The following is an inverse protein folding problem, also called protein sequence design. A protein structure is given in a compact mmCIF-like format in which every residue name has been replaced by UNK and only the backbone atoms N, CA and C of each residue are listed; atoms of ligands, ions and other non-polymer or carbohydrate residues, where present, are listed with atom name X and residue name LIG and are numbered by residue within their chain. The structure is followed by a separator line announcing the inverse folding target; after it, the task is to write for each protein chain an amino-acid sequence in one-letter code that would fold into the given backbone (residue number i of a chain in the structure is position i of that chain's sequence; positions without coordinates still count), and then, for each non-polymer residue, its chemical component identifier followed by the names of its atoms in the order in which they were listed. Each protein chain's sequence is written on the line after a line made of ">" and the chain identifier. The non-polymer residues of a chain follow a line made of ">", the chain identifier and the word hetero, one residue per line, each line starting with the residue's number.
data_IF_445590464707
#
_entry.id   IF_445590464707
#
_cell.length_a   1.000
_cell.length_b   1.000
_cell.length_c   1.000
_cell.angle_alpha   90.00
_cell.angle_beta   90.00
_cell.angle_gamma   90.00
#
_symmetry.space_group_name_H-M   'P 1'
#
loop_
_entity.id
_entity.type
_entity.pdbx_description
1 polymer ?
#
# COMPACT_ATOMS: atom_id res chain seq x y z
N UNK A 1 -37.43 26.00 22.48
CA UNK A 1 -37.82 24.41 22.75
C UNK A 1 -36.86 23.83 22.83
N UNK A 2 -35.69 23.68 23.66
CA UNK A 2 -34.49 23.76 23.66
C UNK A 2 -33.98 23.07 24.67
N UNK A 3 -35.01 22.32 25.85
CA UNK A 3 -33.99 21.99 27.20
C UNK A 3 -34.96 20.99 27.71
N UNK A 4 -35.12 20.26 26.65
CA UNK A 4 -36.51 18.92 27.56
C UNK A 4 -35.98 17.59 26.93
N UNK A 5 -34.66 17.13 26.06
CA UNK A 5 -34.19 16.20 25.97
C UNK A 5 -32.84 15.51 26.15
N UNK A 6 -32.77 16.14 27.23
CA UNK A 6 -31.14 15.66 28.23
C UNK A 6 -31.26 15.29 29.79
N UNK A 7 -32.37 14.46 29.74
CA UNK A 7 -32.23 13.57 31.25
C UNK A 7 -33.50 12.66 31.00
N UNK A 8 -32.72 11.34 30.98
CA UNK A 8 -33.12 10.03 31.54
C UNK A 8 -33.20 9.66 30.05
N UNK A 9 -32.22 8.02 29.57
CA UNK A 9 -31.35 7.29 30.86
C UNK A 9 -30.69 6.97 29.63
N UNK A 10 -29.10 6.48 30.20
CA UNK A 10 -28.55 6.04 31.57
C UNK A 10 -28.68 4.31 31.79
N UNK A 11 -27.47 3.73 30.79
CA UNK A 11 -27.25 2.61 30.94
C UNK A 11 -25.52 2.51 30.08
N UNK A 12 -24.62 2.34 31.03
CA UNK A 12 -23.65 2.49 31.59
C UNK A 12 -22.61 1.64 29.59
N UNK A 13 -21.59 2.23 29.41
CA UNK A 13 -20.61 1.77 29.03
C UNK A 13 -19.63 3.28 28.53
N UNK A 14 -18.57 3.04 29.92
CA UNK A 14 -17.68 3.91 30.03
C UNK A 14 -16.92 3.57 28.95
N UNK A 15 -16.75 4.29 27.37
CA UNK A 15 -15.82 4.75 26.92
C UNK A 15 -15.28 6.63 26.75
N UNK A 16 -14.89 6.94 27.80
CA UNK A 16 -14.44 8.07 28.06
C UNK A 16 -12.81 8.13 28.28
N UNK A 17 -11.77 7.89 27.78
CA UNK A 17 -10.53 8.39 27.98
C UNK A 17 -10.69 8.79 26.69
N UNK A 18 -9.87 10.23 26.93
CA UNK A 18 -8.92 11.35 25.55
C UNK A 18 -8.26 10.62 25.00
N UNK A 19 -8.49 10.15 23.60
CA UNK A 19 -7.40 9.93 22.57
C UNK A 19 -7.30 10.79 21.87
N UNK A 20 -5.71 11.60 22.35
CA UNK A 20 -5.28 12.45 21.91
C UNK A 20 -5.16 12.33 20.71
N UNK A 21 -5.00 12.88 19.39
CA UNK A 21 -5.10 12.57 17.54
C UNK A 21 -4.24 11.69 17.73
N UNK A 22 -4.15 10.60 17.35
CA UNK A 22 -3.20 9.60 17.24
C UNK A 22 -2.73 9.56 15.60
N UNK A 23 -1.86 10.13 15.29
CA UNK A 23 -1.20 10.69 14.67
C UNK A 23 -1.23 8.63 13.54
N UNK A 24 -1.81 9.25 12.34
CA UNK A 24 -2.15 7.93 11.70
C UNK A 24 -0.99 7.05 11.19
N UNK A 25 0.47 7.63 11.26
CA UNK A 25 1.61 6.61 11.78
C UNK A 25 1.56 5.02 12.67
N UNK A 26 0.80 5.75 14.02
CA UNK A 26 0.40 5.21 14.92
C UNK A 26 0.21 4.00 15.55
N UNK A 27 -1.04 3.76 13.99
CA UNK A 27 -1.83 2.51 13.86
C UNK A 27 -1.08 1.29 13.08
N UNK A 28 0.08 1.95 11.77
CA UNK A 28 0.26 1.13 11.06
C UNK A 28 1.36 -0.01 11.67
N UNK A 29 1.87 1.16 12.96
CA UNK A 29 3.42 -0.22 13.21
C UNK A 29 2.66 -1.22 14.18
N UNK A 30 1.89 -0.63 15.19
CA UNK A 30 1.27 -2.28 15.51
C UNK A 30 0.35 -3.20 14.48
N UNK A 31 -0.17 -3.23 13.59
CA UNK A 31 -0.93 -4.08 12.45
C UNK A 31 0.33 -4.78 11.33
N UNK A 32 1.34 -3.68 11.08
CA UNK A 32 2.39 -4.04 9.91
C UNK A 32 2.71 -5.18 10.62
N UNK A 33 3.77 -4.91 12.02
CA UNK A 33 4.66 -5.93 12.39
C UNK A 33 4.25 -7.47 12.56
N UNK A 34 3.12 -7.76 12.95
CA UNK A 34 2.34 -9.00 13.06
C UNK A 34 2.65 -9.63 11.69
N UNK A 35 1.99 -8.85 10.99
CA UNK A 35 1.42 -8.65 9.08
C UNK A 35 3.38 -9.37 8.66
N UNK A 36 3.96 -8.73 8.79
CA UNK A 36 5.29 -8.81 8.21
C UNK A 36 5.83 -10.24 8.86
N UNK A 37 5.56 -10.78 9.79
CA UNK A 37 6.44 -11.51 11.05
C UNK A 37 5.80 -12.78 10.64
N UNK A 38 4.26 -13.20 10.24
CA UNK A 38 3.73 -14.14 10.03
C UNK A 38 3.30 -14.18 8.61
N UNK A 39 3.17 -13.25 7.87
CA UNK A 39 3.65 -13.66 6.04
C UNK A 39 4.68 -13.61 5.46
N UNK A 40 6.06 -13.74 6.29
CA UNK A 40 7.39 -13.70 5.90
C UNK A 40 7.65 -15.05 6.39
N UNK A 41 8.79 -14.46 7.60
CA UNK A 41 9.67 -15.63 8.23
C UNK A 41 8.52 -16.57 8.76
N UNK A 42 7.54 -16.92 9.44
CA UNK A 42 7.10 -17.85 9.73
C UNK A 42 6.14 -18.37 8.70
N UNK A 43 5.72 -17.99 7.43
CA UNK A 43 5.03 -18.90 6.52
C UNK A 43 5.81 -19.55 5.22
N UNK A 44 7.10 -18.85 5.13
CA UNK A 44 8.54 -19.63 4.30
C UNK A 44 8.65 -20.59 5.54
N UNK A 45 8.80 -20.89 6.29
CA UNK A 45 9.49 -21.75 7.59
C UNK A 45 8.13 -23.01 7.23
N UNK A 46 7.43 -22.78 7.38
CA UNK A 46 6.04 -23.66 6.72
C UNK A 46 5.73 -24.20 5.80
N UNK A 47 6.36 -23.63 4.54
CA UNK A 47 5.86 -24.21 3.25
C UNK A 47 7.22 -24.46 2.48
N UNK A 48 8.56 -23.68 3.04
CA UNK A 48 9.53 -23.94 2.13
C UNK A 48 10.39 -25.26 3.22
N UNK A 49 9.95 -26.58 3.10
CA UNK A 49 10.98 -27.49 3.40
C UNK A 49 12.40 -26.82 3.05
N UNK A 50 13.58 -27.69 3.69
CA UNK A 50 14.96 -26.67 3.31
C UNK A 50 15.78 -27.41 1.96
N UNK A 51 14.81 -28.08 1.20
CA UNK A 51 15.03 -29.26 -0.16
C UNK A 51 15.22 -27.88 -1.27
N UNK A 52 16.30 -27.36 -1.70
CA UNK A 52 16.20 -26.48 -3.00
C UNK A 52 15.96 -27.88 -3.53
N UNK A 53 15.69 -27.99 -4.71
CA UNK A 53 15.53 -29.13 -5.92
C UNK A 53 16.50 -28.70 -6.39
N UNK A 54 16.85 -30.00 -7.24
CA UNK A 54 18.44 -30.28 -8.04
C UNK A 54 17.93 -29.03 -9.73
N UNK A 55 16.30 -29.06 -9.80
CA UNK A 55 16.39 -28.37 -11.20
C UNK A 55 16.29 -26.69 -10.68
N UNK A 56 15.99 -25.93 -9.58
CA UNK A 56 16.28 -24.45 -9.22
C UNK A 56 17.54 -24.27 -9.63
N UNK A 57 18.78 -24.80 -8.89
CA UNK A 57 20.16 -24.55 -8.92
C UNK A 57 20.20 -24.69 -10.54
N UNK A 58 20.31 -25.62 -11.25
CA UNK A 58 20.55 -25.49 -12.33
C UNK A 58 19.89 -23.82 -13.47
N UNK A 59 18.48 -23.98 -12.49
CA UNK A 59 17.84 -22.75 -13.44
C UNK A 59 18.45 -21.58 -12.98
N UNK A 60 18.49 -21.10 -11.62
CA UNK A 60 19.62 -20.37 -11.12
C UNK A 60 20.99 -20.11 -11.66
N UNK A 61 21.32 -20.76 -11.86
CA UNK A 61 23.07 -21.06 -12.50
C UNK A 61 22.79 -20.23 -13.69
N UNK A 62 21.95 -20.82 -14.77
CA UNK A 62 22.12 -20.44 -16.21
C UNK A 62 21.50 -18.90 -16.50
N UNK A 63 21.20 -18.32 -15.43
CA UNK A 63 20.87 -16.84 -15.45
C UNK A 63 21.62 -16.05 -14.43
N UNK A 64 22.58 -16.59 -14.01
CA UNK A 64 23.72 -15.88 -13.15
C UNK A 64 24.81 -15.81 -14.45
N UNK A 65 25.32 -16.56 -14.72
CA UNK A 65 26.19 -16.78 -16.08
C UNK A 65 25.85 -15.89 -17.39
N UNK A 66 24.50 -14.66 -17.00
CA UNK A 66 24.56 -13.77 -18.07
C UNK A 66 25.57 -12.96 -18.45
N UNK A 67 26.23 -13.15 -19.94
CA UNK A 67 27.31 -12.27 -20.33
C UNK A 67 27.13 -11.00 -20.79
N UNK A 68 25.85 -9.90 -19.86
CA UNK A 68 26.04 -8.83 -20.36
C UNK A 68 27.54 -8.07 -19.92
N UNK A 69 27.99 -7.44 -20.79
CA UNK A 69 29.28 -6.55 -20.83
C UNK A 69 29.56 -5.89 -19.46
N UNK A 70 30.60 -5.96 -18.71
CA UNK A 70 31.29 -5.62 -17.31
C UNK A 70 31.22 -3.91 -17.89
N UNK A 71 29.97 -3.16 -17.71
CA UNK A 71 29.89 -1.69 -17.36
C UNK A 71 30.12 -1.71 -15.96
N UNK A 72 31.10 -0.76 -15.74
CA UNK A 72 31.10 -0.10 -14.61
C UNK A 72 29.36 -0.15 -13.67
N UNK A 73 29.79 -0.89 -12.70
CA UNK A 73 28.16 -0.46 -11.68
C UNK A 73 28.80 0.57 -10.91
N UNK A 74 27.72 1.98 -11.15
CA UNK A 74 28.08 3.17 -9.63
C UNK A 74 28.02 2.48 -8.85
N UNK A 75 28.98 3.07 -7.58
CA UNK A 75 29.43 2.85 -6.25
C UNK A 75 28.26 2.86 -5.49
N UNK A 76 28.07 2.24 -4.51
CA UNK A 76 27.19 1.55 -3.86
C UNK A 76 26.88 3.20 -3.39
N UNK A 77 27.42 3.70 -2.81
CA UNK A 77 26.99 5.00 -1.87
C UNK A 77 26.42 6.18 -2.61
N UNK A 78 26.68 5.83 -4.09
CA UNK A 78 25.44 6.77 -4.37
C UNK A 78 24.53 6.20 -5.24
N UNK A 79 24.36 5.01 -5.12
CA UNK A 79 23.26 3.95 -5.63
C UNK A 79 21.92 3.88 -4.46
N UNK A 80 22.72 4.36 -3.27
CA UNK A 80 22.09 3.92 -2.03
C UNK A 80 21.58 5.36 -2.01
N UNK A 81 22.52 6.52 -2.02
CA UNK A 81 22.19 7.84 -1.33
C UNK A 81 20.63 8.41 -3.07
N UNK A 82 20.60 8.03 -4.22
CA UNK A 82 19.64 8.28 -5.32
C UNK A 82 18.41 7.56 -4.94
N UNK A 83 18.65 5.88 -4.24
CA UNK A 83 17.10 5.82 -3.69
C UNK A 83 17.18 6.21 -2.61
N UNK A 84 17.70 6.82 -1.91
CA UNK A 84 17.38 7.29 -0.21
C UNK A 84 16.81 8.61 -0.44
N UNK A 85 17.75 9.49 -1.67
CA UNK A 85 17.32 10.89 -1.82
C UNK A 85 15.43 11.33 -1.30
N UNK A 86 14.49 11.10 -2.18
CA UNK A 86 13.28 11.16 -1.92
C UNK A 86 12.54 11.50 -0.39
N UNK A 87 13.10 9.89 -0.05
CA UNK A 87 12.85 9.57 1.65
C UNK A 87 13.18 10.56 2.66
N UNK A 88 14.87 10.96 2.19
CA UNK A 88 15.29 12.09 3.13
C UNK A 88 14.64 13.51 3.14
N UNK A 89 14.31 13.76 1.80
CA UNK A 89 13.61 15.14 1.57
C UNK A 89 12.30 15.21 2.17
N UNK A 90 11.90 13.89 2.16
CA UNK A 90 10.14 14.05 3.02
C UNK A 90 10.54 13.96 4.27
N UNK A 91 11.51 13.20 5.08
CA UNK A 91 11.36 12.99 6.43
C UNK A 91 12.31 14.71 6.81
N UNK A 92 13.08 15.41 5.93
CA UNK A 92 13.48 16.78 6.50
C UNK A 92 12.24 17.50 6.42
N UNK A 93 11.37 17.63 5.93
CA UNK A 93 9.82 17.88 6.11
C UNK A 93 9.27 17.60 7.48
N UNK A 94 9.51 16.40 7.49
CA UNK A 94 7.66 15.71 8.70
C UNK A 94 9.35 16.15 9.56
N UNK A 95 10.33 16.37 10.01
CA UNK A 95 10.78 16.53 11.53
C UNK A 95 10.67 18.16 11.59
N UNK A 96 10.65 19.33 10.70
CA UNK A 96 10.26 20.36 10.17
C UNK A 96 9.26 20.67 10.74
N UNK A 97 7.99 20.21 10.82
CA UNK A 97 6.78 20.62 10.66
C UNK A 97 6.32 20.93 12.03
N UNK A 98 6.87 20.77 12.98
CA UNK A 98 6.65 21.46 14.63
C UNK A 98 7.66 22.04 14.40
N UNK A 99 8.15 23.19 13.88
CA UNK A 99 8.96 23.80 14.59
C UNK A 99 7.70 25.21 13.35
N UNK A 100 7.74 26.75 14.21
CA UNK A 100 7.15 27.55 13.89
C UNK A 100 7.11 28.45 12.81
N UNK A 101 6.23 28.67 12.59
CA UNK A 101 5.68 29.16 11.00
C UNK A 101 6.55 30.08 10.26
N UNK A 102 7.18 31.22 11.06
CA UNK A 102 7.68 32.73 10.76
C UNK A 102 9.38 32.10 10.14
N UNK A 103 9.63 30.75 9.96
CA UNK A 103 11.05 30.60 9.58
C UNK A 103 11.19 30.70 8.21
N UNK A 104 12.04 30.94 7.08
CA UNK A 104 12.23 30.95 5.57
C UNK A 104 12.72 29.36 5.63
N UNK A 105 13.50 28.83 6.23
CA UNK A 105 13.79 27.67 6.11
C UNK A 105 12.76 26.49 6.29
N UNK A 106 11.35 26.81 7.23
CA UNK A 106 10.78 25.54 6.61
C UNK A 106 9.79 26.17 5.64
N UNK A 107 9.19 27.09 5.31
CA UNK A 107 9.19 27.08 3.69
C UNK A 107 9.51 26.93 2.81
N UNK A 108 11.05 26.94 2.43
CA UNK A 108 11.65 26.25 1.72
C UNK A 108 11.75 24.63 2.22
N UNK A 109 11.71 24.17 3.19
CA UNK A 109 11.19 22.78 3.63
C UNK A 109 10.68 22.19 3.31
N UNK A 110 9.23 22.97 3.40
CA UNK A 110 7.69 22.30 3.39
C UNK A 110 7.70 22.59 1.75
N UNK A 111 8.19 23.29 1.06
CA UNK A 111 8.09 23.84 -0.30
C UNK A 111 8.97 22.26 -1.11
N UNK A 112 9.77 22.14 -1.13
CA UNK A 112 11.16 20.99 -1.73
C UNK A 112 10.27 19.21 -0.89
N UNK A 113 10.16 19.09 0.17
CA UNK A 113 9.45 18.38 0.52
C UNK A 113 8.54 17.24 0.63
N UNK A 114 7.55 18.35 0.03
CA UNK A 114 6.16 17.76 -0.35
C UNK A 114 6.58 16.28 -1.54
N UNK A 115 5.65 15.34 -1.79
CA UNK A 115 5.83 14.26 -2.05
C UNK A 115 6.32 14.03 -3.47
N UNK A 116 5.49 15.01 -4.72
CA UNK A 116 6.15 15.29 -5.79
C UNK A 116 7.57 16.02 -6.00
N UNK A 117 7.60 16.96 -5.55
CA UNK A 117 8.68 17.58 -5.58
C UNK A 117 10.08 16.87 -5.23
N UNK A 118 9.89 16.34 -3.94
CA UNK A 118 11.12 15.57 -3.61
C UNK A 118 11.33 14.30 -5.25
N UNK A 119 10.30 13.57 -5.43
CA UNK A 119 10.35 12.29 -6.19
C UNK A 119 10.94 13.05 -7.64
N UNK A 120 10.58 14.44 -8.08
CA UNK A 120 11.22 15.23 -9.26
C UNK A 120 12.57 15.40 -9.29
N UNK A 121 13.17 16.00 -7.80
CA UNK A 121 14.47 16.26 -7.60
C UNK A 121 15.19 15.26 -7.53
N UNK A 122 14.48 13.80 -7.12
CA UNK A 122 15.28 12.83 -7.14
C UNK A 122 15.74 12.18 -8.29
N UNK A 123 14.77 12.27 -8.98
CA UNK A 123 14.47 11.60 -10.43
C UNK A 123 15.37 12.92 -11.35
N UNK A 124 15.49 13.84 -11.16
CA UNK A 124 16.73 14.75 -12.07
C UNK A 124 17.95 14.22 -11.15
N UNK A 125 18.70 14.21 -10.29
CA UNK A 125 19.57 13.75 -9.72
C UNK A 125 19.95 11.78 -10.23
N UNK A 126 19.12 10.91 -9.97
CA UNK A 126 18.68 10.06 -10.89
C UNK A 126 19.31 9.56 -12.44
N UNK A 127 18.83 10.77 -13.21
CA UNK A 127 19.04 11.08 -14.76
C UNK A 127 20.82 11.16 -14.80
N UNK A 128 21.30 12.09 -13.95
CA UNK A 128 22.69 12.71 -13.60
C UNK A 128 23.42 11.34 -13.04
N UNK A 129 22.75 10.63 -12.13
CA UNK A 129 24.06 9.91 -11.19
C UNK A 129 24.32 8.43 -11.31
N UNK A 130 23.15 8.05 -12.52
CA UNK A 130 22.70 6.83 -12.82
C UNK A 130 22.79 6.61 -14.34
N UNK A 131 22.26 7.78 -14.71
CA UNK A 131 22.51 7.82 -16.35
C UNK A 131 23.59 9.01 -17.03
N UNK A 132 23.41 9.90 -17.06
CA UNK A 132 24.93 10.27 -17.57
C UNK A 132 26.23 10.01 -17.46
N UNK A 133 26.62 9.86 -15.58
CA UNK A 133 27.53 9.50 -14.67
C UNK A 133 28.17 8.31 -15.01
N UNK A 134 27.26 6.74 -15.76
CA UNK A 134 27.23 6.07 -16.31
C UNK A 134 27.85 6.15 -17.90
N UNK A 135 27.97 7.34 -18.78
CA UNK A 135 28.27 7.24 -20.10
C UNK A 135 27.04 6.64 -20.89
N UNK A 136 25.89 6.80 -20.07
CA UNK A 136 24.89 6.63 -21.24
C UNK A 136 24.22 7.68 -21.47
N UNK A 137 23.86 7.51 -23.24
CA UNK A 137 23.61 8.90 -23.99
C UNK A 137 22.30 9.23 -23.89
N UNK A 138 21.60 10.55 -23.86
CA UNK A 138 20.38 10.69 -23.55
C UNK A 138 18.98 10.32 -24.26
N UNK A 139 19.57 9.77 -25.79
CA UNK A 139 18.95 9.12 -26.67
C UNK A 139 18.30 7.57 -25.45
N UNK A 140 19.34 7.07 -25.19
CA UNK A 140 19.09 5.50 -23.98
C UNK A 140 18.78 6.13 -22.80
N UNK A 141 18.95 7.12 -22.32
CA UNK A 141 17.63 7.25 -21.04
C UNK A 141 16.40 7.74 -21.54
N UNK A 142 16.21 8.43 -22.89
CA UNK A 142 14.66 8.64 -22.95
C UNK A 142 14.16 7.55 -23.64
N UNK A 143 14.69 6.31 -24.16
CA UNK A 143 14.20 5.35 -24.69
C UNK A 143 14.04 4.37 -23.02
N UNK A 144 14.49 4.15 -22.23
CA UNK A 144 14.20 3.96 -20.76
C UNK A 144 13.31 4.27 -20.28
N UNK A 145 12.83 5.92 -20.61
CA UNK A 145 11.89 6.64 -20.19
C UNK A 145 10.47 5.94 -21.14
N UNK A 146 10.67 5.90 -22.14
CA UNK A 146 9.66 5.40 -22.97
C UNK A 146 8.97 4.12 -22.94
N UNK A 147 9.99 3.40 -22.19
CA UNK A 147 9.31 1.80 -22.22
C UNK A 147 8.58 1.87 -20.48
N UNK A 148 8.68 2.74 -19.77
CA UNK A 148 8.32 2.74 -18.49
C UNK A 148 6.38 3.40 -18.49
N UNK A 149 6.38 4.33 -19.44
CA UNK A 149 5.13 5.35 -19.72
C UNK A 149 4.42 4.13 -19.66
N UNK A 150 4.01 3.11 -20.68
CA UNK A 150 2.93 1.71 -20.53
C UNK A 150 2.69 1.50 -19.18
N UNK A 151 3.54 1.21 -18.28
CA UNK A 151 2.94 0.58 -17.22
C UNK A 151 2.36 2.11 -16.07
N UNK A 152 3.12 2.94 -16.58
CA UNK A 152 2.47 3.95 -15.59
C UNK A 152 0.65 4.41 -16.08
N UNK A 153 0.66 4.17 -17.55
CA UNK A 153 -0.48 4.82 -17.90
C UNK A 153 -1.67 3.76 -17.25
N UNK A 154 -1.08 2.74 -17.71
CA UNK A 154 -2.31 1.60 -16.55
C UNK A 154 -2.59 2.14 -15.27
N UNK A 155 -1.62 3.00 -14.32
CA UNK A 155 -1.97 3.11 -12.81
C UNK A 155 -2.96 4.52 -12.84
N UNK A 156 -2.26 5.37 -14.03
CA UNK A 156 -2.88 6.54 -14.32
C UNK A 156 -4.38 6.85 -14.42
N UNK A 157 -4.54 5.69 -15.39
CA UNK A 157 -5.78 5.43 -16.19
C UNK A 157 -6.85 4.93 -14.36
N UNK A 158 -6.19 3.84 -13.58
CA UNK A 158 -7.44 3.67 -13.65
C UNK A 158 -7.75 4.35 -11.84
N UNK A 159 -6.62 4.78 -11.30
CA UNK A 159 -6.48 6.17 -10.77
C UNK A 159 -7.72 7.36 -10.45
N UNK A 160 -7.81 7.64 -11.97
CA UNK A 160 -8.44 8.73 -12.47
C UNK A 160 -9.61 7.89 -12.84
N UNK A 161 -10.05 7.09 -13.20
CA UNK A 161 -11.28 6.13 -13.12
C UNK A 161 -11.79 6.01 -12.27
N UNK A 162 -11.07 5.31 -10.90
CA UNK A 162 -11.85 5.47 -9.25
C UNK A 162 -12.27 7.18 -9.20
N UNK A 163 -11.75 7.84 -9.00
CA UNK A 163 -11.79 9.14 -8.91
C UNK A 163 -13.25 10.06 -9.22
N UNK A 164 -13.43 9.64 -10.77
CA UNK A 164 -14.60 9.57 -11.22
C UNK A 164 -15.65 8.70 -10.82
N UNK A 165 -15.85 7.62 -10.97
CA UNK A 165 -16.73 6.65 -9.51
C UNK A 165 -17.02 6.69 -8.84
N UNK A 166 -16.02 7.29 -7.82
CA UNK A 166 -16.30 7.98 -6.34
C UNK A 166 -17.57 9.33 -6.42
N UNK A 167 -17.14 9.96 -7.96
CA UNK A 167 -17.56 10.83 -7.44
C UNK A 167 -19.27 11.02 -8.19
N UNK A 168 -19.59 9.47 -8.99
CA UNK A 168 -20.84 8.95 -9.33
C UNK A 168 -21.85 8.34 -8.10
N UNK A 169 -20.78 7.61 -7.32
CA UNK A 169 -21.26 7.37 -5.67
C UNK A 169 -21.55 8.35 -4.75
N UNK A 170 -20.85 8.62 -5.06
CA UNK A 170 -21.36 10.27 -4.01
C UNK A 170 -22.42 11.17 -4.46
N UNK A 171 -22.74 11.30 -5.98
CA UNK A 171 -24.02 11.74 -6.63
C UNK A 171 -24.99 10.84 -6.57
N UNK A 172 -25.19 9.47 -6.73
CA UNK A 172 -26.08 8.68 -6.47
C UNK A 172 -26.31 8.09 -5.38
N UNK A 173 -26.42 8.77 -3.92
CA UNK A 173 -27.06 8.38 -2.70
C UNK A 173 -26.74 6.93 -2.28
N UNK A 174 -25.67 6.57 -2.30
CA UNK A 174 -25.35 4.96 -2.60
C UNK A 174 -24.93 4.91 -0.96
N UNK A 175 -23.82 5.80 -0.43
CA UNK A 175 -23.29 5.93 0.58
C UNK A 175 -24.75 6.19 1.75
N UNK A 176 -25.64 6.47 1.43
CA UNK A 176 -26.84 6.69 2.27
C UNK A 176 -27.72 5.24 2.76
N UNK A 177 -27.86 4.73 1.02
CA UNK A 177 -28.38 3.07 1.13
C UNK A 177 -26.68 1.92 2.18
N UNK A 178 -25.94 2.33 1.89
CA UNK A 178 -24.99 1.43 2.78
C UNK A 178 -25.35 1.86 4.20
N UNK A 179 -25.16 3.03 4.48
CA UNK A 179 -25.25 3.19 6.08
C UNK A 179 -26.59 2.97 6.33
N UNK A 180 -27.42 3.23 5.73
CA UNK A 180 -28.79 2.34 6.44
C UNK A 180 -29.30 1.02 6.28
N UNK A 181 -28.26 0.21 5.04
CA UNK A 181 -28.08 -1.16 5.74
C UNK A 181 -27.12 -1.99 7.06
N UNK A 182 -26.34 -0.36 6.95
CA UNK A 182 -24.94 -1.01 8.35
C UNK A 182 -25.65 -0.95 9.77
N UNK A 183 -27.24 0.12 9.71
CA UNK A 183 -27.68 0.38 10.59
C UNK A 183 -28.67 -0.44 10.99
N UNK A 184 -28.72 -1.74 9.72
CA UNK A 184 -30.11 -2.19 9.87
C UNK A 184 -29.16 -4.12 10.10
N UNK A 185 -28.29 -4.35 9.31
CA UNK A 185 -26.91 -4.72 10.00
C UNK A 185 -26.35 -4.75 11.06
N UNK A 186 -26.05 -5.53 11.86
CA UNK A 186 -24.71 -5.90 13.09
C UNK A 186 -23.40 -6.02 11.95
N UNK A 187 -23.38 -5.78 10.91
CA UNK A 187 -21.90 -5.96 10.31
C UNK A 187 -20.88 -5.05 10.36
N UNK A 188 -19.59 -5.61 11.12
CA UNK A 188 -18.38 -4.90 11.48
C UNK A 188 -17.91 -3.94 9.74
N UNK A 189 -18.00 -2.53 9.80
CA UNK A 189 -17.61 -2.02 8.68
C UNK A 189 -15.99 -2.02 8.00
N UNK A 190 -15.03 -2.64 9.00
CA UNK A 190 -13.94 -3.08 9.10
C UNK A 190 -13.98 -4.47 7.93
N UNK A 191 -14.75 -5.31 8.27
CA UNK A 191 -14.81 -6.55 7.43
C UNK A 191 -15.20 -6.41 6.49
N UNK A 192 -16.34 -5.51 6.06
CA UNK A 192 -17.09 -5.00 5.10
C UNK A 192 -15.90 -4.30 4.07
N UNK A 193 -14.96 -3.53 4.57
CA UNK A 193 -13.99 -2.74 3.74
C UNK A 193 -13.00 -3.55 3.42
N UNK A 194 -12.53 -4.66 4.18
CA UNK A 194 -11.64 -6.00 3.70
C UNK A 194 -11.79 -7.04 2.64
N UNK A 195 -13.26 -7.13 2.87
CA UNK A 195 -14.35 -7.84 1.97
C UNK A 195 -14.35 -7.73 0.63
N UNK A 196 -14.48 -6.24 0.43
CA UNK A 196 -14.65 -5.08 -0.85
C UNK A 196 -12.92 -5.45 -1.97
N UNK A 197 -12.53 -5.01 -0.69
CA UNK A 197 -11.02 -5.13 -1.45
C UNK A 197 -10.28 -6.46 -1.74
N UNK A 198 -11.08 -7.24 -0.69
CA UNK A 198 -10.34 -8.45 -0.97
C UNK A 198 -11.52 -9.06 -2.56
N UNK A 199 -12.44 -8.82 -2.98
CA UNK A 199 -12.72 -9.33 -4.11
C UNK A 199 -12.78 -8.54 -5.45
N UNK A 200 -11.95 -7.09 -5.15
CA UNK A 200 -11.65 -6.07 -5.97
C UNK A 200 -9.75 -6.71 -6.91
N UNK A 201 -9.11 -7.37 -5.56
CA UNK A 201 -7.88 -7.89 -6.12
C UNK A 201 -8.24 -9.03 -7.00
N UNK A 202 -9.00 -9.92 -6.34
CA UNK A 202 -9.05 -10.99 -7.53
C UNK A 202 -9.73 -10.78 -8.63
N UNK A 203 -10.67 -9.56 -8.72
CA UNK A 203 -11.00 -9.24 -10.37
C UNK A 203 -10.12 -8.35 -11.38
N UNK A 204 -9.03 -8.02 -10.25
CA UNK A 204 -8.35 -6.63 -11.07
C UNK A 204 -6.63 -7.15 -11.18
N UNK A 205 -6.18 -8.06 -10.33
CA UNK A 205 -5.15 -8.89 -9.70
C UNK A 205 -3.82 -8.13 -9.97
N UNK A 206 -4.47 -6.45 -9.52
CA UNK A 206 -3.19 -5.67 -9.05
C UNK A 206 -3.75 -5.03 -7.62
N UNK A 207 -3.14 -5.31 -6.57
CA UNK A 207 -2.96 -4.53 -4.95
C UNK A 207 -3.30 -3.05 -5.23
N UNK A 208 -2.36 -2.05 -5.88
CA UNK A 208 -2.97 -0.38 -5.93
C UNK A 208 -4.16 -0.50 -6.68
N UNK A 209 -4.43 -0.71 -7.64
CA UNK A 209 -5.95 -0.85 -8.35
C UNK A 209 -6.77 -1.43 -7.83
N UNK A 210 -6.70 -2.46 -6.74
CA UNK A 210 -7.87 -3.10 -5.79
C UNK A 210 -7.92 -2.09 -5.02
N UNK A 211 -7.02 -1.34 -3.88
CA UNK A 211 -6.79 -0.50 -3.00
C UNK A 211 -7.07 0.63 -3.25
N UNK A 212 -7.37 1.32 -4.87
CA UNK A 212 -7.91 2.88 -5.01
C UNK A 212 -9.71 2.37 -4.99
N UNK A 213 -9.63 1.59 -5.67
CA UNK A 213 -11.02 1.19 -6.26
C UNK A 213 -12.23 0.49 -5.15
N UNK A 214 -11.55 0.29 -4.14
CA UNK A 214 -12.17 -0.17 -2.66
C UNK A 214 -12.58 1.16 -1.66
N UNK A 215 -11.49 2.06 -2.54
CA UNK A 215 -11.24 2.97 -1.42
C UNK A 215 -12.19 3.89 -2.09
N UNK A 216 -12.42 4.17 -3.40
CA UNK A 216 -13.95 4.81 -3.79
C UNK A 216 -15.19 4.76 -3.45
N UNK A 217 -15.31 2.98 -3.36
CA UNK A 217 -16.39 2.55 -2.80
C UNK A 217 -16.76 2.92 -1.34
N UNK A 218 -15.63 2.73 -0.65
CA UNK A 218 -16.02 2.61 1.06
C UNK A 218 -15.89 4.07 1.14
N UNK A 219 -15.28 5.57 0.30
CA UNK A 219 -15.43 7.02 1.14
C UNK A 219 -17.20 7.47 0.85
N UNK A 220 -18.05 7.34 0.13
CA UNK A 220 -19.11 7.18 1.05
C UNK A 220 -19.53 7.01 2.08
N UNK A 221 -19.37 5.64 2.67
CA UNK A 221 -20.04 5.41 4.13
C UNK A 221 -19.19 6.34 5.34
N UNK A 222 -17.66 6.64 5.16
CA UNK A 222 -17.33 7.70 5.95
C UNK A 222 -17.90 9.15 6.02
N UNK A 223 -18.42 9.19 4.81
CA UNK A 223 -19.37 10.65 5.26
C UNK A 223 -20.49 10.20 5.81
N UNK A 224 -21.29 9.38 5.82
CA UNK A 224 -22.51 8.74 6.30
C UNK A 224 -22.39 8.71 7.48
N UNK A 225 -21.07 8.36 8.29
CA UNK A 225 -20.57 8.00 9.64
C UNK A 225 -19.81 8.80 10.21
N UNK A 226 -19.80 9.28 10.99
CA UNK A 226 -18.70 10.04 11.84
C UNK A 226 -18.22 9.09 12.85
N UNK A 227 -18.63 8.36 13.68
CA UNK A 227 -17.45 7.09 14.22
C UNK A 227 -16.63 6.20 13.73
N UNK A 228 -16.93 6.35 12.11
CA UNK A 228 -15.76 5.52 11.34
C UNK A 228 -14.22 6.39 11.33
N UNK A 229 -13.62 5.26 11.74
CA UNK A 229 -12.27 6.27 11.80
C UNK A 229 -11.35 5.96 10.66
N UNK A 230 -10.87 6.70 9.41
CA UNK A 230 -10.57 6.34 8.18
C UNK A 230 -9.45 5.47 8.47
N UNK A 231 -8.17 5.84 9.19
CA UNK A 231 -6.95 5.01 9.51
C UNK A 231 -7.53 3.91 9.57
N UNK A 232 -8.45 2.99 10.26
CA UNK A 232 -8.68 1.41 10.26
C UNK A 232 -9.14 1.24 9.24
N UNK A 233 -9.86 1.51 8.55
CA UNK A 233 -11.10 1.39 7.12
C UNK A 233 -9.32 1.11 6.14
N UNK A 234 -8.58 2.46 5.97
CA UNK A 234 -7.61 2.55 5.20
C UNK A 234 -6.64 0.88 5.28
N UNK A 235 -6.54 0.92 6.73
CA UNK A 235 -5.72 -0.43 6.79
C UNK A 235 -6.64 -1.92 6.36
N UNK A 236 -7.57 -2.14 6.11
CA UNK A 236 -9.09 -3.25 6.62
C UNK A 236 -8.70 -2.82 4.52
N UNK A 237 -8.71 -1.93 3.76
CA UNK A 237 -8.62 -2.18 2.55
C UNK A 237 -7.37 -2.33 2.15
N UNK A 238 -6.34 -1.96 2.31
CA UNK A 238 -4.98 -2.68 2.31
C UNK A 238 -4.39 -3.75 2.68
N UNK A 239 -5.06 -4.39 3.85
CA UNK A 239 -5.48 -6.21 3.78
C UNK A 239 -5.80 -6.61 2.92
N UNK A 240 -6.97 -6.20 2.66
CA UNK A 240 -8.09 -6.89 1.78
C UNK A 240 -6.64 -6.75 0.45
N UNK A 241 -6.50 -5.96 -0.04
CA UNK A 241 -5.74 -6.28 -1.27
C UNK A 241 -4.70 -6.66 -1.54
N UNK A 242 -4.25 -7.39 -0.39
CA UNK A 242 -3.12 -8.08 -0.82
C UNK A 242 -3.46 -9.52 -1.00
N UNK A 243 -4.55 -9.95 -0.73
CA UNK A 243 -5.54 -11.19 -0.48
C UNK A 243 -5.38 -11.62 -2.03
N UNK A 244 -5.42 -12.97 -2.02
CA UNK A 244 -5.51 -14.29 -3.31
C UNK A 244 -4.82 -13.74 -4.60
N UNK A 245 -3.39 -13.39 -4.65
CA UNK A 245 -2.75 -13.02 -5.59
C UNK A 245 -2.63 -14.53 -6.27
N UNK A 246 -3.39 -14.38 -7.37
CA UNK A 246 -3.03 -15.61 -8.12
C UNK A 246 -2.93 -15.32 -10.03
N UNK A 247 -3.53 -15.80 -11.12
CA UNK A 247 -3.01 -15.83 -12.18
C UNK A 247 -2.75 -14.45 -12.87
N UNK A 248 -3.77 -13.61 -12.36
CA UNK A 248 -4.15 -12.23 -12.77
C UNK A 248 -3.54 -10.96 -12.22
N UNK A 249 -2.48 -11.45 -10.80
CA UNK A 249 -1.43 -11.26 -10.63
C UNK A 249 0.39 -11.05 -11.19
N UNK A 250 0.61 -10.00 -11.10
CA UNK A 250 2.07 -9.88 -11.67
C UNK A 250 3.44 -10.75 -10.62
N UNK A 251 2.91 -9.94 -9.68
CA UNK A 251 3.79 -10.74 -8.38
C UNK A 251 3.72 -11.99 -8.51
N UNK A 252 2.77 -12.52 -9.04
CA UNK A 252 2.95 -14.32 -8.73
C UNK A 252 3.75 -14.75 -9.86
N UNK A 253 3.47 -14.19 -11.30
CA UNK A 253 4.56 -14.06 -12.42
C UNK A 253 5.93 -14.04 -12.14
N UNK A 254 6.65 -13.27 -10.97
CA UNK A 254 7.81 -12.86 -11.28
C UNK A 254 8.53 -13.60 -10.08
N UNK A 255 7.25 -13.94 -9.01
CA UNK A 255 7.52 -15.03 -7.52
C UNK A 255 7.82 -16.48 -8.89
N UNK A 256 7.63 -17.05 -9.12
CA UNK A 256 7.06 -18.34 -10.18
C UNK A 256 8.45 -18.37 -10.89
N UNK A 257 8.51 -17.38 -11.77
CA UNK A 257 9.90 -17.26 -12.66
C UNK A 257 11.31 -17.11 -12.14
N UNK A 258 11.61 -16.41 -10.71
CA UNK A 258 12.58 -16.14 -10.40
C UNK A 258 12.68 -17.38 -9.34
N UNK A 259 11.61 -18.37 -9.14
CA UNK A 259 12.38 -19.08 -8.56
C UNK A 259 12.33 -20.83 -9.16
N UNK A 260 11.67 -20.63 -10.25
CA UNK A 260 11.45 -21.91 -11.63
C UNK A 260 10.96 -22.77 -11.33
N UNK A 261 9.84 -22.64 -10.44
CA UNK A 261 8.75 -23.69 -9.71
C UNK A 261 7.87 -23.44 -10.65
N UNK A 262 6.88 -24.94 -10.47
CA UNK A 262 5.89 -25.10 -11.38
C UNK A 262 4.43 -24.07 -10.99
N UNK A 263 3.60 -24.37 -11.90
CA UNK A 263 2.26 -23.22 -11.33
C UNK A 263 1.49 -24.10 -10.45
N UNK A 264 1.20 -25.32 -10.35
CA UNK A 264 0.54 -25.42 -8.78
C UNK A 264 1.14 -25.49 -7.42
N UNK A 265 2.60 -25.25 -7.35
CA UNK A 265 3.23 -25.10 -6.69
C UNK A 265 3.63 -24.20 -6.23
N UNK A 266 3.52 -22.88 -6.96
CA UNK A 266 3.62 -21.27 -7.23
C UNK A 266 1.78 -20.52 -6.40
N UNK A 267 0.52 -21.31 -7.10
CA UNK A 267 0.09 -21.09 -6.31
C UNK A 267 -0.25 -21.31 -5.07
N UNK A 268 0.01 -23.03 -4.76
CA UNK A 268 0.37 -23.13 -2.95
C UNK A 268 0.97 -22.45 -2.28
N UNK A 269 1.80 -22.13 -2.77
CA UNK A 269 3.30 -21.48 -1.60
C UNK A 269 2.73 -20.02 -1.73
N UNK A 270 2.58 -19.33 -3.26
CA UNK A 270 2.28 -17.74 -2.65
C UNK A 270 1.13 -17.09 -2.29
N UNK A 271 0.03 -18.11 -3.33
CA UNK A 271 -1.67 -17.81 -3.03
C UNK A 271 -1.96 -17.69 -1.72
N UNK A 272 -1.32 -19.46 -1.30
CA UNK A 272 -1.34 -19.28 0.45
C UNK A 272 -0.99 -18.67 1.21
N UNK A 273 0.38 -17.80 1.13
CA UNK A 273 1.15 -16.98 1.83
C UNK A 273 -0.01 -15.64 1.74
N UNK A 274 -0.15 -15.27 0.54
CA UNK A 274 -1.42 -13.91 0.37
C UNK A 274 -2.64 -13.75 1.30
N UNK A 275 -3.49 -15.20 0.87
CA UNK A 275 -4.39 -15.36 2.03
C UNK A 275 -4.17 -15.49 3.13
N UNK A 276 -3.09 -15.82 3.63
CA UNK A 276 -2.95 -15.93 5.07
C UNK A 276 -2.41 -14.71 5.68
N UNK A 277 -1.56 -13.79 4.77
CA UNK A 277 -1.06 -12.45 5.18
C UNK A 277 -1.87 -11.51 5.08
N UNK A 278 -3.13 -11.47 4.47
CA UNK A 278 -4.48 -10.96 4.17
C UNK A 278 -5.47 -10.92 5.68
N UNK A 279 -5.50 -12.55 5.92
CA UNK A 279 -6.27 -12.61 7.21
C UNK A 279 -5.38 -12.10 8.22
N UNK A 280 -4.70 -12.60 8.42
CA UNK A 280 -3.70 -12.23 9.60
C UNK A 280 -3.91 -10.70 10.04
N UNK A 281 -3.85 -9.71 8.97
CA UNK A 281 -3.78 -8.15 8.85
C UNK A 281 -5.29 -8.42 8.79
N UNK A 282 -6.27 -8.93 8.66
CA UNK A 282 -7.29 -8.50 9.24
C UNK A 282 -7.66 -8.67 10.64
N UNK A 283 -7.45 -9.50 11.41
CA UNK A 283 -7.28 -10.18 12.81
C UNK A 283 -6.46 -8.59 13.24
N UNK A 284 -5.41 -8.38 13.18
CA UNK A 284 -4.48 -7.52 13.72
C UNK A 284 -5.54 -6.08 13.61
N UNK A 285 -6.18 -5.81 12.65
CA UNK A 285 -6.78 -4.85 12.35
C UNK A 285 -7.72 -4.35 13.08
N UNK A 286 -8.55 -5.80 13.13
CA UNK A 286 -10.29 -6.16 14.23
C UNK A 286 -9.57 -6.18 15.50
N UNK A 287 -8.67 -6.74 16.22
CA UNK A 287 -7.61 -6.18 17.84
C UNK A 287 -7.43 -4.98 17.75
N UNK A 288 -6.99 -4.12 16.51
CA UNK A 288 -6.79 -2.65 16.79
C UNK A 288 -8.32 -1.66 16.70
N UNK A 289 -9.45 -1.96 15.95
CA UNK A 289 -10.96 -1.50 15.79
C UNK A 289 -11.24 -1.83 17.54
N UNK A 290 -10.81 -3.00 18.18
CA UNK A 290 -11.72 -3.14 19.37
C UNK A 290 -10.98 -1.82 20.82
N UNK A 291 -9.87 -1.73 20.52
CA UNK A 291 -9.05 -0.92 21.41
C UNK A 291 -9.02 0.52 21.33
N UNK A 292 -10.09 1.04 20.29
CA UNK A 292 -10.06 2.16 19.48
C UNK A 292 -11.62 2.43 19.98
#
# INVERSE_FOLDING_TARGET
>A
MEQSIKRSSGHANTRSCAAAPLTPQACYVPVGIPTIIFAGPVWVRITCKKEITPAQIKFLGTRTDSTETVRELPGFGITLFTICLPLLLMVVKTLTSGLAEETLIRRFTLAVGTPLTALMISLVFAFWSLGLRQGRSMLQLLEISQRSFPVLAGIVFVIGAGGAFNSVLLKSGVGEVISGMLLSTHINPVILAWFIAWIMHLAVGSATVAMISAASMISPMLAADHQLTPEILVIAIGAGSISWAHVTDSAFWIVREYLGISLSEALKKFTGATILASVVALIATLILDHFI
#
